data_IF_855468000599
#
_entry.id   IF_855468000599
#
_cell.length_a   1.000
_cell.length_b   1.000
_cell.length_c   1.000
_cell.angle_alpha   90.00
_cell.angle_beta   90.00
_cell.angle_gamma   90.00
#
_symmetry.space_group_name_H-M   'P 1'
#
loop_
_entity.id
_entity.type
_entity.pdbx_description
1 polymer ?
#
# COMPACT_ATOMS: atom_id res chain seq x y z
N UNK A 1 15.85 -23.82 -23.04
CA UNK A 1 16.70 -23.30 -22.75
C UNK A 1 17.03 -21.74 -22.52
N UNK A 2 16.10 -21.29 -23.62
CA UNK A 2 15.28 -19.61 -23.49
C UNK A 2 15.17 -19.17 -22.21
N UNK A 3 14.05 -19.95 -21.60
CA UNK A 3 13.29 -19.62 -20.31
C UNK A 3 14.37 -19.04 -19.41
N UNK A 4 15.61 -20.61 -19.07
CA UNK A 4 16.54 -20.44 -18.20
C UNK A 4 17.47 -19.68 -18.11
N UNK A 5 17.96 -18.81 -19.43
CA UNK A 5 18.62 -17.66 -19.42
C UNK A 5 17.72 -16.50 -18.73
N UNK A 6 16.34 -16.53 -19.05
CA UNK A 6 15.88 -15.28 -19.02
C UNK A 6 15.19 -15.34 -17.27
N UNK A 7 15.37 -16.19 -16.73
CA UNK A 7 15.32 -16.89 -15.75
C UNK A 7 16.60 -16.40 -14.58
N UNK A 8 17.97 -16.58 -14.86
CA UNK A 8 18.98 -16.58 -14.78
C UNK A 8 19.49 -14.57 -15.13
N UNK A 9 18.96 -14.02 -15.71
CA UNK A 9 18.82 -12.87 -15.95
C UNK A 9 18.03 -12.08 -15.19
N UNK A 10 16.86 -12.49 -14.74
CA UNK A 10 15.78 -11.86 -13.63
C UNK A 10 16.75 -12.00 -12.23
N UNK A 11 17.11 -12.92 -11.82
CA UNK A 11 18.06 -12.77 -10.38
C UNK A 11 19.24 -12.21 -10.69
N UNK A 12 19.85 -11.74 -11.35
CA UNK A 12 20.77 -10.74 -11.26
C UNK A 12 19.95 -9.29 -11.38
N UNK A 13 18.88 -8.89 -12.04
CA UNK A 13 18.30 -7.81 -11.83
C UNK A 13 17.76 -7.30 -10.77
N UNK A 14 17.12 -8.16 -10.25
CA UNK A 14 16.54 -8.61 -8.63
C UNK A 14 17.76 -8.23 -7.55
N UNK A 15 18.42 -8.82 -7.88
CA UNK A 15 20.27 -8.65 -6.99
C UNK A 15 20.39 -7.19 -7.25
N UNK A 16 20.59 -6.79 -8.69
CA UNK A 16 21.20 -5.42 -8.28
C UNK A 16 19.78 -4.20 -8.01
N UNK A 17 18.61 -4.42 -8.30
CA UNK A 17 17.42 -3.24 -8.08
C UNK A 17 17.81 -3.58 -6.43
N UNK A 18 18.01 -4.44 -5.49
CA UNK A 18 18.19 -5.01 -4.34
C UNK A 18 19.11 -3.71 -3.51
N UNK A 19 20.54 -4.47 -4.75
CA UNK A 19 21.69 -3.40 -4.02
C UNK A 19 21.66 -2.49 -4.38
N UNK A 20 20.71 -1.93 -5.46
CA UNK A 20 20.94 -0.25 -5.58
C UNK A 20 19.29 0.21 -4.46
N UNK A 21 18.59 -0.22 -4.17
CA UNK A 21 17.91 -0.06 -2.62
C UNK A 21 18.52 0.32 -1.45
N UNK A 22 18.95 -0.58 -1.14
CA UNK A 22 20.09 -0.98 -0.23
C UNK A 22 21.41 0.29 0.25
N UNK A 23 21.57 0.92 -1.21
CA UNK A 23 22.51 2.05 -1.26
C UNK A 23 21.95 3.09 -1.38
N UNK A 24 20.86 3.22 -1.44
CA UNK A 24 20.41 4.62 -1.18
C UNK A 24 19.89 4.87 -0.29
N UNK A 25 19.26 3.56 0.73
CA UNK A 25 18.43 3.60 2.05
C UNK A 25 20.05 3.97 3.38
N UNK A 26 20.78 2.95 2.85
CA UNK A 26 22.22 3.75 3.58
C UNK A 26 23.03 5.56 3.37
N UNK A 27 22.99 5.97 2.33
CA UNK A 27 22.77 7.69 1.98
C UNK A 27 21.55 7.85 0.93
N UNK A 28 21.05 8.31 1.36
CA UNK A 28 19.69 8.56 1.04
C UNK A 28 19.92 10.51 -0.40
N UNK A 29 21.00 10.78 0.49
CA UNK A 29 21.34 12.42 0.25
C UNK A 29 22.19 12.01 -1.55
N UNK A 30 23.19 11.22 -1.52
CA UNK A 30 24.00 10.82 -2.56
C UNK A 30 22.90 10.10 -3.96
N UNK A 31 21.46 10.22 -3.71
CA UNK A 31 20.70 9.81 -4.83
C UNK A 31 19.56 10.84 -5.32
N UNK A 32 19.66 11.81 -4.28
CA UNK A 32 18.50 12.89 -4.56
C UNK A 32 18.18 13.12 -5.80
N UNK A 33 16.78 12.88 -6.04
CA UNK A 33 16.21 13.04 -7.27
C UNK A 33 16.14 12.02 -8.07
N UNK A 34 16.72 11.24 -8.20
CA UNK A 34 17.32 9.83 -8.96
C UNK A 34 15.91 8.50 -8.58
N UNK A 35 16.38 8.14 -7.52
CA UNK A 35 15.99 7.19 -7.34
C UNK A 35 14.37 6.82 -7.12
N UNK A 36 13.63 7.55 -7.21
CA UNK A 36 12.07 7.38 -7.20
C UNK A 36 12.05 6.59 -8.53
N UNK A 37 12.27 7.75 -9.18
CA UNK A 37 12.33 7.97 -11.02
C UNK A 37 12.74 6.62 -11.64
N UNK A 38 14.01 6.14 -11.37
CA UNK A 38 14.47 4.63 -11.34
C UNK A 38 14.04 3.57 -11.29
N UNK A 39 13.81 3.52 -9.64
CA UNK A 39 12.39 2.34 -9.66
C UNK A 39 11.26 2.07 -10.27
N UNK A 40 10.76 3.49 -10.31
CA UNK A 40 9.27 3.48 -11.66
C UNK A 40 9.68 2.70 -12.86
N UNK A 41 10.86 3.52 -13.44
CA UNK A 41 11.29 2.92 -14.57
C UNK A 41 11.21 1.07 -14.46
N UNK A 42 12.11 0.74 -13.34
CA UNK A 42 12.41 -0.72 -13.42
C UNK A 42 11.09 -1.17 -13.04
N UNK A 43 10.19 -0.82 -12.48
CA UNK A 43 8.73 -1.58 -12.19
C UNK A 43 8.09 -2.06 -13.41
N UNK A 44 8.14 -0.62 -14.16
CA UNK A 44 7.30 -0.71 -15.94
C UNK A 44 8.01 -1.15 -16.80
N UNK A 45 8.88 -1.20 -16.61
CA UNK A 45 10.26 -2.80 -17.50
C UNK A 45 9.40 -4.23 -16.90
N UNK A 46 9.68 -4.37 -15.59
CA UNK A 46 9.27 -5.87 -15.26
C UNK A 46 7.47 -6.29 -15.54
N UNK A 47 6.79 -5.15 -15.45
CA UNK A 47 5.85 -5.20 -15.74
C UNK A 47 5.15 -5.25 -17.69
N UNK A 48 6.53 -5.20 -18.19
CA UNK A 48 6.17 -4.91 -19.41
C UNK A 48 6.55 -7.10 -19.75
N UNK A 49 7.57 -7.10 -19.34
CA UNK A 49 7.88 -8.75 -19.76
C UNK A 49 6.79 -9.72 -19.78
N UNK A 50 5.55 -9.97 -18.31
CA UNK A 50 4.45 -10.85 -19.32
C UNK A 50 4.19 -10.44 -20.64
N UNK A 51 4.15 -9.76 -21.17
CA UNK A 51 3.69 -9.40 -22.95
C UNK A 51 4.53 -9.59 -23.80
N UNK A 52 5.67 -9.55 -23.33
CA UNK A 52 7.19 -9.55 -24.17
C UNK A 52 6.85 -11.87 -24.12
N UNK A 53 7.18 -12.15 -22.74
CA UNK A 53 7.07 -13.62 -22.87
C UNK A 53 5.81 -14.36 -23.86
N UNK A 54 4.70 -13.36 -24.19
CA UNK A 54 3.66 -14.17 -24.96
C UNK A 54 4.73 -14.43 -26.47
N UNK A 55 5.15 -13.29 -26.60
CA UNK A 55 5.76 -12.95 -28.17
C UNK A 55 6.68 -14.09 -27.97
N UNK A 56 7.70 -14.26 -27.19
CA UNK A 56 8.67 -14.65 -26.85
C UNK A 56 7.93 -16.70 -27.14
N UNK A 57 7.31 -16.91 -26.73
CA UNK A 57 6.42 -18.35 -26.95
C UNK A 57 6.00 -18.68 -28.73
N UNK A 58 5.11 -17.52 -29.34
CA UNK A 58 4.71 -17.15 -30.18
C UNK A 58 6.01 -17.55 -31.33
N UNK A 59 7.24 -17.01 -31.08
CA UNK A 59 8.19 -16.86 -32.23
C UNK A 59 9.25 -18.53 -31.89
N UNK A 60 9.55 -18.59 -30.97
CA UNK A 60 10.20 -19.91 -30.38
C UNK A 60 10.00 -21.19 -30.53
N UNK A 61 8.47 -21.31 -29.75
CA UNK A 61 7.43 -22.38 -29.80
C UNK A 61 6.39 -22.42 -30.46
N UNK A 62 7.14 -23.13 -31.70
CA UNK A 62 6.11 -23.23 -33.12
C UNK A 62 4.92 -24.20 -33.21
N UNK A 63 4.92 -24.98 -32.36
CA UNK A 63 4.06 -26.24 -31.87
C UNK A 63 2.65 -25.61 -31.90
N UNK A 64 1.44 -25.98 -32.43
CA UNK A 64 0.55 -25.90 -32.94
C UNK A 64 -0.37 -24.91 -32.23
N UNK A 65 -0.82 -24.15 -32.07
CA UNK A 65 -1.58 -23.09 -31.32
C UNK A 65 -3.17 -23.60 -31.26
N UNK A 66 -3.32 -24.61 -32.01
CA UNK A 66 -4.60 -25.45 -32.09
C UNK A 66 -4.46 -26.88 -31.18
N UNK A 67 -3.07 -27.41 -31.26
CA UNK A 67 -3.02 -28.39 -30.12
C UNK A 67 -3.11 -28.45 -28.86
N UNK A 68 -4.05 -28.65 -27.58
CA UNK A 68 -4.97 -29.04 -26.74
C UNK A 68 -4.14 -30.08 -26.31
N UNK A 69 -3.05 -30.48 -26.37
CA UNK A 69 -2.05 -31.33 -25.84
C UNK A 69 -1.26 -31.01 -24.30
N UNK A 70 -1.77 -32.09 -23.41
CA UNK A 70 -0.85 -32.11 -22.05
C UNK A 70 0.34 -30.90 -22.03
N UNK A 71 1.21 -31.64 -23.36
CA UNK A 71 2.45 -30.85 -23.53
C UNK A 71 2.59 -29.15 -23.84
N UNK A 72 1.43 -28.94 -24.78
CA UNK A 72 1.03 -27.67 -24.98
C UNK A 72 0.37 -26.91 -23.67
N UNK A 73 -0.02 -27.24 -23.04
CA UNK A 73 -0.59 -26.70 -21.84
C UNK A 73 0.68 -26.37 -20.28
N UNK A 74 1.24 -27.47 -20.52
CA UNK A 74 2.33 -27.51 -19.60
C UNK A 74 3.51 -26.20 -19.76
N UNK A 75 3.60 -26.15 -21.32
CA UNK A 75 4.70 -24.91 -22.17
C UNK A 75 4.16 -23.28 -21.88
N UNK A 76 2.69 -23.33 -21.87
CA UNK A 76 1.53 -22.31 -21.49
C UNK A 76 2.23 -21.90 -20.13
N UNK A 77 2.11 -22.52 -19.30
CA UNK A 77 2.10 -22.99 -17.55
C UNK A 77 3.41 -22.30 -17.19
N UNK A 78 4.36 -22.40 -18.43
CA UNK A 78 5.91 -21.97 -17.68
C UNK A 78 6.12 -20.88 -18.35
N UNK A 79 5.61 -19.94 -19.47
CA UNK A 79 5.69 -18.81 -19.97
C UNK A 79 5.18 -17.57 -18.97
N UNK A 80 3.77 -18.12 -18.97
CA UNK A 80 2.50 -17.36 -17.75
C UNK A 80 3.22 -17.46 -16.29
N UNK A 81 3.94 -18.58 -16.16
CA UNK A 81 5.09 -18.39 -14.31
C UNK A 81 6.64 -17.59 -14.41
N UNK A 82 6.73 -17.31 -15.98
CA UNK A 82 8.08 -16.36 -16.07
C UNK A 82 7.62 -15.11 -15.93
N UNK A 83 6.37 -14.84 -16.65
CA UNK A 83 5.48 -13.48 -16.48
C UNK A 83 5.23 -13.31 -15.08
N UNK A 84 4.82 -14.31 -14.11
CA UNK A 84 4.49 -13.85 -13.16
C UNK A 84 5.76 -13.09 -12.18
N UNK A 85 6.51 -13.77 -12.55
CA UNK A 85 7.65 -13.56 -11.51
C UNK A 85 8.40 -12.58 -11.81
N UNK A 86 8.45 -11.73 -12.79
CA UNK A 86 8.70 -10.72 -12.96
C UNK A 86 7.52 -9.36 -12.65
N UNK A 87 6.32 -9.64 -12.60
CA UNK A 87 5.31 -9.19 -12.21
C UNK A 87 5.43 -9.05 -10.76
N UNK A 88 5.54 -9.93 -10.10
CA UNK A 88 6.19 -9.94 -8.84
C UNK A 88 7.78 -8.83 -8.18
N UNK A 89 8.64 -9.07 -9.34
CA UNK A 89 9.46 -8.41 -9.07
C UNK A 89 9.46 -6.46 -9.54
N UNK A 90 8.36 -6.35 -10.03
CA UNK A 90 7.19 -4.93 -10.68
C UNK A 90 6.91 -4.78 -9.06
N UNK A 91 6.03 -5.29 -8.49
CA UNK A 91 5.74 -5.02 -7.07
C UNK A 91 6.40 -4.76 -5.89
N UNK A 92 7.91 -5.18 -6.13
CA UNK A 92 8.50 -4.92 -5.61
C UNK A 92 9.48 -4.16 -5.81
N UNK A 93 9.49 -3.30 -6.74
CA UNK A 93 10.23 -2.16 -6.72
C UNK A 93 9.17 -1.07 -6.20
N UNK A 94 7.49 -1.01 -6.34
CA UNK A 94 6.76 -0.13 -5.88
C UNK A 94 6.97 -0.45 -4.37
N UNK A 95 7.13 -1.80 -3.74
CA UNK A 95 7.43 -1.75 -1.88
C UNK A 95 8.38 -1.16 -1.72
N UNK A 96 9.69 -1.24 -2.66
CA UNK A 96 10.60 -0.03 -2.48
C UNK A 96 10.43 1.36 -2.08
N UNK A 97 9.43 2.00 -3.15
CA UNK A 97 8.75 3.32 -3.38
C UNK A 97 8.28 3.48 -1.92
N UNK A 98 7.29 2.53 -1.08
CA UNK A 98 6.33 2.72 -0.69
C UNK A 98 7.39 2.74 0.82
N UNK A 99 8.09 1.94 0.82
CA UNK A 99 9.38 2.02 1.93
C UNK A 99 10.27 3.43 2.22
N UNK A 100 10.04 4.44 1.44
CA UNK A 100 10.74 5.61 1.05
C UNK A 100 9.89 6.21 1.76
N UNK A 101 8.62 6.32 1.31
CA UNK A 101 7.60 7.28 1.80
C UNK A 101 7.46 7.38 2.96
N UNK A 102 7.41 6.00 3.80
CA UNK A 102 6.86 5.53 4.89
C UNK A 102 8.05 5.89 6.10
N UNK A 103 9.40 5.95 4.98
CA UNK A 103 10.42 6.41 6.08
C UNK A 103 10.41 8.46 6.24
N UNK A 104 9.81 8.91 4.78
CA UNK A 104 9.45 10.37 5.18
C UNK A 104 8.10 10.74 6.32
N UNK A 105 7.09 9.91 5.89
CA UNK A 105 6.01 10.20 6.99
C UNK A 105 6.26 9.57 8.21
N UNK A 106 7.53 8.50 8.53
CA UNK A 106 7.98 8.23 10.20
C UNK A 106 7.47 8.83 10.96
N UNK A 107 7.76 9.79 11.30
CA UNK A 107 8.01 11.05 12.32
C UNK A 107 6.46 11.26 12.29
N UNK A 108 5.08 11.40 12.24
CA UNK A 108 4.36 11.43 11.93
C UNK A 108 3.12 10.52 11.86
N UNK A 109 3.89 9.15 11.44
CA UNK A 109 3.12 8.08 11.52
C UNK A 109 2.92 7.31 12.87
N UNK A 110 4.29 7.52 14.01
CA UNK A 110 4.67 6.63 14.89
C UNK A 110 4.23 7.75 16.21
N UNK A 111 3.47 9.18 16.11
CA UNK A 111 3.07 9.79 16.98
C UNK A 111 1.68 9.94 16.56
N UNK A 112 0.77 9.17 15.95
CA UNK A 112 -0.64 8.80 15.38
C UNK A 112 -1.20 8.13 17.03
N UNK A 113 -2.19 8.67 17.52
CA UNK A 113 -2.83 8.20 19.02
C UNK A 113 -1.75 8.55 20.24
N UNK A 114 -0.98 9.84 20.16
CA UNK A 114 -0.80 10.36 21.37
C UNK A 114 -0.77 12.28 21.11
N UNK A 115 -0.49 12.52 22.15
CA UNK A 115 -0.23 13.75 22.92
C UNK A 115 -0.25 14.90 21.68
N UNK A 116 0.91 14.24 20.60
CA UNK A 116 1.46 14.99 19.47
C UNK A 116 0.44 14.92 18.45
N UNK A 117 -0.62 14.25 18.34
CA UNK A 117 -1.13 13.84 17.28
C UNK A 117 -2.51 14.87 17.94
N UNK A 118 -3.62 14.52 18.94
CA UNK A 118 -3.93 14.75 19.39
C UNK A 118 -4.27 15.75 20.44
N UNK A 119 -4.05 16.76 20.71
CA UNK A 119 -3.46 18.12 21.87
C UNK A 119 -3.10 19.36 21.45
N UNK A 120 -3.17 20.43 22.23
CA UNK A 120 -2.77 21.52 22.08
C UNK A 120 -1.61 22.01 20.96
N UNK A 121 -0.71 21.09 21.24
CA UNK A 121 0.31 20.88 20.46
C UNK A 121 0.67 19.82 18.75
N UNK A 122 -1.02 19.39 18.72
CA UNK A 122 -1.21 18.36 17.78
C UNK A 122 -0.42 18.81 16.50
N UNK A 123 0.54 17.64 15.92
CA UNK A 123 0.73 18.04 14.23
C UNK A 123 -0.33 17.48 13.49
N UNK A 124 0.01 18.33 12.40
CA UNK A 124 -1.03 17.68 11.37
C UNK A 124 -0.46 16.28 10.62
N UNK A 125 -0.48 15.45 11.12
CA UNK A 125 -0.60 14.19 10.96
C UNK A 125 -0.61 13.44 9.62
N UNK A 126 -1.75 13.47 9.44
CA UNK A 126 -2.59 12.75 8.12
C UNK A 126 -2.60 13.83 6.98
N UNK A 127 -2.87 15.38 7.53
CA UNK A 127 -1.92 16.50 6.30
C UNK A 127 -0.81 16.00 5.63
N UNK A 128 0.25 15.58 6.53
CA UNK A 128 1.93 15.68 6.32
C UNK A 128 1.49 14.16 5.62
N UNK A 129 1.17 12.76 5.68
CA UNK A 129 0.85 11.69 5.19
C UNK A 129 0.22 12.07 3.56
N UNK A 130 -0.77 12.61 3.58
CA UNK A 130 -1.49 13.48 2.41
C UNK A 130 0.11 13.99 1.01
N UNK A 131 0.37 15.05 1.58
CA UNK A 131 1.09 15.93 1.18
C UNK A 131 2.30 14.69 0.59
N UNK A 132 3.16 14.35 1.38
CA UNK A 132 3.96 13.68 0.90
C UNK A 132 3.51 12.30 -0.05
N UNK A 133 2.50 12.04 -0.20
CA UNK A 133 1.80 11.02 -0.84
C UNK A 133 1.92 11.77 -2.16
N UNK A 134 1.03 12.84 -1.88
CA UNK A 134 0.72 13.70 -3.25
C UNK A 134 1.91 14.12 -3.95
N UNK A 135 2.51 14.60 -2.93
CA UNK A 135 4.53 14.78 -3.67
C UNK A 135 4.75 13.92 -4.71
N UNK A 136 4.97 12.23 -3.86
CA UNK A 136 5.89 11.50 -4.92
C UNK A 136 4.60 11.19 -5.86
N UNK A 137 3.30 11.21 -5.94
CA UNK A 137 2.15 10.94 -7.13
C UNK A 137 2.52 11.89 -7.69
N UNK A 138 2.22 13.18 -7.91
CA UNK A 138 2.97 14.28 -8.75
C UNK A 138 4.13 14.45 -9.57
N UNK A 139 5.12 14.19 -9.03
CA UNK A 139 6.32 14.06 -9.27
C UNK A 139 6.30 12.42 -10.00
N UNK A 140 6.24 11.51 -9.87
CA UNK A 140 7.18 10.41 -10.23
C UNK A 140 6.13 8.97 -10.83
N UNK A 141 4.87 9.04 -9.42
CA UNK A 141 4.41 7.64 -9.93
C UNK A 141 3.39 7.72 -10.72
N UNK A 142 2.90 9.38 -11.12
CA UNK A 142 2.08 9.31 -12.24
C UNK A 142 2.20 8.36 -14.00
N UNK A 143 4.02 8.63 -13.60
CA UNK A 143 4.82 7.31 -14.62
C UNK A 143 4.72 5.88 -14.61
N UNK A 144 3.87 5.53 -13.59
CA UNK A 144 3.67 3.96 -13.01
C UNK A 144 2.73 3.54 -14.21
N UNK A 145 2.83 2.61 -14.83
CA UNK A 145 1.53 1.86 -15.14
C UNK A 145 0.92 0.96 -14.21
N UNK A 146 -0.84 1.76 -15.41
CA UNK A 146 -2.17 1.45 -14.45
C UNK A 146 -2.56 0.14 -13.16
N UNK A 147 -1.56 -1.15 -13.78
CA UNK A 147 -1.61 -2.05 -12.35
C UNK A 147 -0.62 -1.54 -11.29
N UNK A 148 0.41 -1.41 -11.81
CA UNK A 148 1.29 -0.90 -10.16
C UNK A 148 0.97 0.07 -10.02
N UNK A 149 0.42 1.31 -10.49
CA UNK A 149 -0.63 2.35 -10.00
C UNK A 149 -1.68 2.08 -8.80
N UNK A 150 -2.62 0.98 -9.16
CA UNK A 150 -3.68 0.75 -8.45
C UNK A 150 -2.98 -0.40 -7.40
N UNK A 151 -1.97 -0.79 -7.71
CA UNK A 151 -1.48 -1.76 -6.29
C UNK A 151 -0.30 -0.86 -5.14
N UNK A 152 -0.11 0.07 -5.65
CA UNK A 152 0.59 1.07 -5.34
C UNK A 152 -0.21 1.54 -4.11
N UNK A 153 -1.36 1.86 -4.61
CA UNK A 153 -2.76 2.94 -3.75
C UNK A 153 -2.72 1.88 -2.79
N UNK A 154 -3.35 0.58 -3.11
CA UNK A 154 -4.08 -0.44 -2.29
C UNK A 154 -2.96 -1.03 -1.39
N UNK A 155 -1.80 -1.13 -1.92
CA UNK A 155 -1.09 -1.25 -0.32
C UNK A 155 -0.70 0.19 0.71
N UNK A 156 -0.35 1.12 0.26
CA UNK A 156 -0.02 2.36 0.43
C UNK A 156 -1.07 2.56 1.41
N UNK A 157 -2.95 2.38 0.71
CA UNK A 157 -3.49 2.86 1.82
C UNK A 157 -3.92 1.54 3.42
N UNK A 158 -3.58 -0.01 3.13
CA UNK A 158 -3.09 -0.99 4.15
C UNK A 158 -2.19 -0.63 5.07
N UNK A 159 -1.14 0.12 4.79
CA UNK A 159 -0.38 0.18 5.25
C UNK A 159 -0.24 1.81 6.47
N UNK A 160 -0.87 2.69 5.95
CA UNK A 160 -1.25 4.04 6.78
C UNK A 160 -2.63 2.78 7.79
N UNK A 161 -3.37 2.94 7.10
CA UNK A 161 -4.77 2.24 8.03
C UNK A 161 -3.87 1.14 8.86
N UNK A 162 -3.24 0.58 8.80
CA UNK A 162 -2.27 -0.87 9.79
C UNK A 162 -1.32 0.19 10.81
N UNK A 163 -0.98 1.23 10.66
CA UNK A 163 -0.30 2.18 11.49
C UNK A 163 -1.59 2.77 11.79
N UNK A 164 -2.36 3.39 11.76
CA UNK A 164 -3.63 4.06 12.43
C UNK A 164 -4.24 2.67 13.51
N UNK A 165 -4.12 2.04 13.69
CA UNK A 165 -4.72 0.91 13.91
C UNK A 165 -3.83 0.11 14.91
N UNK A 166 -3.00 -0.28 14.73
CA UNK A 166 -1.30 -0.58 15.93
C UNK A 166 -1.05 0.24 17.06
N UNK A 167 -1.41 1.57 16.33
CA UNK A 167 -1.12 2.64 17.11
C UNK A 167 -2.28 2.86 18.32
N UNK A 168 -3.28 2.93 17.76
CA UNK A 168 -4.76 3.00 18.95
C UNK A 168 -4.83 1.53 19.35
N UNK A 169 -4.53 0.33 19.29
CA UNK A 169 -4.91 -0.58 19.87
C UNK A 169 -3.62 -1.29 20.48
N UNK A 170 -2.78 -0.25 20.53
CA UNK A 170 -1.36 -0.43 21.47
C UNK A 170 -1.65 -0.49 23.00
N UNK A 171 -1.33 -2.03 23.61
CA UNK A 171 -1.81 -1.77 25.47
C UNK A 171 -0.79 -0.45 25.54
N UNK A 172 0.08 0.06 25.49
CA UNK A 172 0.86 1.18 26.00
C UNK A 172 0.59 2.73 24.78
N UNK A 173 -0.75 2.65 24.53
CA UNK A 173 -1.29 3.98 24.09
C UNK A 173 -1.17 5.03 25.53
N UNK A 174 -0.43 5.83 24.50
CA UNK A 174 -0.19 7.38 25.48
C UNK A 174 -1.66 7.87 25.95
N UNK A 175 -2.17 7.77 24.94
CA UNK A 175 -3.42 8.47 24.98
C UNK A 175 -4.67 8.01 26.34
N UNK A 176 -4.64 8.74 27.08
CA UNK A 176 -5.75 8.37 28.09
C UNK A 176 -6.68 9.51 28.25
N UNK A 177 -7.97 9.40 27.91
CA UNK A 177 -8.82 10.57 28.25
C UNK A 177 -9.32 10.79 29.66
N UNK A 178 -9.67 11.77 30.10
CA UNK A 178 -10.21 12.38 31.67
C UNK A 178 -11.39 12.90 31.57
N UNK A 179 -12.21 13.05 30.43
CA UNK A 179 -13.19 13.78 30.16
C UNK A 179 -13.73 13.38 29.05
N UNK A 180 -15.28 13.41 29.19
CA UNK A 180 -15.85 12.61 27.66
C UNK A 180 -16.51 13.96 26.65
N UNK A 181 -16.10 15.18 26.88
CA UNK A 181 -15.44 15.83 25.58
C UNK A 181 -14.12 15.80 25.05
N UNK A 182 -13.55 15.43 25.44
CA UNK A 182 -12.01 14.87 24.93
C UNK A 182 -11.91 13.91 24.05
N UNK A 183 -12.81 12.89 24.14
CA UNK A 183 -13.07 11.53 23.83
C UNK A 183 -13.76 12.10 22.35
N UNK A 184 -14.67 13.15 22.55
CA UNK A 184 -16.10 13.63 21.66
C UNK A 184 -15.14 14.16 20.39
N UNK A 185 -14.24 15.26 21.09
CA UNK A 185 -12.99 16.00 19.84
C UNK A 185 -12.01 14.93 19.16
N UNK A 186 -11.66 13.68 19.67
CA UNK A 186 -10.82 12.80 19.32
C UNK A 186 -11.44 11.80 18.32
N UNK A 187 -12.70 11.52 18.57
CA UNK A 187 -13.73 10.96 18.04
C UNK A 187 -13.73 11.92 16.62
N UNK A 188 -14.31 12.87 16.45
CA UNK A 188 -15.01 14.28 15.64
C UNK A 188 -12.82 14.17 14.62
N UNK A 189 -11.71 14.07 15.21
CA UNK A 189 -10.72 14.13 14.73
C UNK A 189 -10.33 12.98 13.47
N UNK A 190 -10.69 11.94 14.12
CA UNK A 190 -10.48 10.34 14.28
C UNK A 190 -11.41 10.40 12.12
N UNK A 191 -12.85 10.83 12.79
CA UNK A 191 -13.36 10.79 11.54
C UNK A 191 -13.42 11.69 10.32
N UNK A 192 -12.70 12.78 10.47
CA UNK A 192 -11.86 14.41 10.02
C UNK A 192 -11.16 13.64 8.98
N UNK A 193 -10.17 12.51 9.82
CA UNK A 193 -8.98 11.85 8.90
C UNK A 193 -9.49 11.02 7.80
N UNK A 194 -10.10 10.21 7.98
CA UNK A 194 -10.51 9.21 7.38
C UNK A 194 -11.14 9.74 6.21
N UNK A 195 -12.55 10.89 6.20
CA UNK A 195 -12.90 11.08 5.50
C UNK A 195 -12.29 11.34 4.14
N UNK A 196 -10.76 12.29 4.67
CA UNK A 196 -10.10 13.13 4.02
C UNK A 196 -8.92 12.31 3.44
N UNK A 197 -8.55 11.24 3.94
CA UNK A 197 -7.64 10.04 3.34
C UNK A 197 -8.60 9.44 2.24
N UNK A 198 -9.81 9.11 2.50
CA UNK A 198 -10.49 7.96 1.23
C UNK A 198 -10.85 9.31 0.44
N UNK A 199 -10.99 10.58 0.20
CA UNK A 199 -11.32 11.65 -0.52
C UNK A 199 -10.50 11.13 -1.36
N UNK A 200 -9.15 11.67 -1.04
CA UNK A 200 -8.13 12.13 -1.63
C UNK A 200 -6.74 10.76 -2.92
N UNK A 201 -7.43 9.74 -1.87
CA UNK A 201 -7.39 8.53 -2.58
C UNK A 201 -8.14 8.14 -3.80
N UNK A 202 -9.41 8.44 -3.57
CA UNK A 202 -10.26 8.42 -4.60
C UNK A 202 -9.82 9.50 -5.88
N UNK A 203 -9.61 10.62 -5.01
CA UNK A 203 -9.13 10.98 -6.21
C UNK A 203 -7.85 10.80 -7.27
N UNK A 204 -6.92 10.31 -6.57
CA UNK A 204 -5.38 10.15 -7.02
C UNK A 204 -5.27 8.41 -8.34
N UNK A 205 -6.47 7.61 -7.78
CA UNK A 205 -6.46 6.50 -8.09
C UNK A 205 -7.01 6.33 -9.48
N UNK A 206 -8.15 7.43 -10.13
CA UNK A 206 -8.25 7.78 -11.27
C UNK A 206 -8.78 7.02 -12.35
N UNK A 207 -9.11 5.11 -11.53
CA UNK A 207 -10.18 4.44 -11.79
C UNK A 207 -11.53 4.86 -12.09
N UNK A 208 -12.15 4.60 -13.19
CA UNK A 208 -13.71 4.85 -13.10
C UNK A 208 -14.68 4.10 -11.69
N UNK A 209 -15.76 4.81 -11.31
CA UNK A 209 -16.36 4.45 -10.30
C UNK A 209 -16.80 2.34 -10.09
N UNK A 210 -17.30 2.02 -11.68
CA UNK A 210 -16.92 0.37 -11.66
C UNK A 210 -16.02 -0.16 -11.41
N UNK A 211 -14.60 -0.03 -11.56
CA UNK A 211 -13.43 -0.35 -11.32
C UNK A 211 -12.41 0.31 -9.95
N UNK A 212 -12.94 1.37 -8.84
CA UNK A 212 -12.97 1.95 -7.81
C UNK A 212 -12.13 0.74 -6.63
N UNK A 213 -10.84 0.90 -6.42
CA UNK A 213 -10.12 0.23 -5.61
C UNK A 213 -10.76 0.56 -3.88
N UNK A 214 -11.29 -0.19 -3.60
CA UNK A 214 -12.19 -0.04 -2.57
C UNK A 214 -10.91 0.36 -1.10
N UNK A 215 -10.98 1.42 -0.62
CA UNK A 215 -10.64 2.39 0.42
C UNK A 215 -11.09 1.66 1.40
N UNK A 216 -10.19 0.96 2.65
CA UNK A 216 -11.18 0.56 4.02
C UNK A 216 -10.71 2.15 4.77
N UNK A 217 -10.52 3.21 4.40
CA UNK A 217 -10.64 4.36 5.63
C UNK A 217 -11.60 4.53 6.60
N UNK A 218 -13.02 3.92 6.26
CA UNK A 218 -14.00 4.34 6.81
C UNK A 218 -13.99 3.14 8.31
N UNK A 219 -13.52 2.50 8.44
CA UNK A 219 -13.27 1.70 9.78
C UNK A 219 -12.13 2.45 10.60
N UNK A 220 -11.67 3.16 10.04
CA UNK A 220 -11.61 4.69 11.74
C UNK A 220 -12.70 5.22 12.06
N UNK A 221 -13.84 6.08 11.54
CA UNK A 221 -15.12 6.58 11.53
C UNK A 221 -16.12 5.87 12.62
N UNK A 222 -15.91 4.33 12.02
CA UNK A 222 -16.65 3.25 12.60
C UNK A 222 -15.98 3.68 14.01
N UNK A 223 -14.67 3.30 14.41
CA UNK A 223 -14.23 2.87 15.47
C UNK A 223 -14.50 4.02 16.46
N UNK A 224 -14.38 5.76 15.59
CA UNK A 224 -14.80 6.89 16.43
C UNK A 224 -16.52 6.87 16.99
N UNK A 225 -16.88 6.13 16.19
CA UNK A 225 -18.78 5.74 16.93
C UNK A 225 -18.20 5.58 18.20
N UNK A 226 -17.30 4.34 18.17
CA UNK A 226 -17.09 3.64 19.75
C UNK A 226 -16.59 4.32 21.02
N UNK A 227 -15.54 5.14 19.91
CA UNK A 227 -14.94 6.11 21.25
C UNK A 227 -15.57 7.03 21.50
N UNK A 228 -16.62 7.91 21.19
CA UNK A 228 -17.50 8.50 21.44
C UNK A 228 -18.66 8.48 22.29
N UNK A 229 -18.83 6.95 22.38
CA UNK A 229 -19.68 6.73 23.45
C UNK A 229 -19.68 6.84 24.94
N UNK A 230 -20.58 6.83 25.91
CA UNK A 230 -19.93 7.07 27.39
C UNK A 230 -20.96 6.17 28.56
N UNK A 231 -21.73 5.70 27.68
CA UNK A 231 -22.64 4.53 28.79
C UNK A 231 -22.09 2.36 27.71
N UNK A 232 -21.88 2.06 28.65
CA UNK A 232 -21.44 0.66 28.69
C UNK A 232 -22.12 -0.04 27.74
N UNK A 233 -23.73 -0.05 27.55
CA UNK A 233 -24.45 -1.09 26.54
C UNK A 233 -24.67 -0.50 25.29
N UNK A 234 -24.31 1.04 24.71
CA UNK A 234 -23.82 1.73 23.44
C UNK A 234 -22.31 0.93 23.25
N UNK A 235 -21.61 1.24 24.06
CA UNK A 235 -19.91 1.01 23.59
C UNK A 235 -20.12 -1.03 23.27
N UNK A 236 -20.83 -1.22 23.99
CA UNK A 236 -20.95 -3.03 23.60
C UNK A 236 -21.71 -3.11 22.64
N UNK A 237 -22.84 -2.56 21.70
CA UNK A 237 -23.78 -2.64 20.95
C UNK A 237 -22.77 -2.09 19.46
N UNK A 238 -22.36 -0.78 19.92
CA UNK A 238 -20.97 -0.30 18.63
C UNK A 238 -20.07 -0.91 18.62
N UNK A 239 -19.30 -2.07 19.59
CA UNK A 239 -18.29 -3.06 19.42
C UNK A 239 -18.85 -4.32 18.57
N UNK A 240 -19.58 -4.40 19.02
CA UNK A 240 -20.88 -5.81 18.30
C UNK A 240 -20.76 -5.19 17.17
N UNK A 241 -21.29 -4.38 16.16
CA UNK A 241 -21.43 -3.72 15.28
C UNK A 241 -20.14 -3.18 13.99
N UNK A 242 -19.02 -3.51 14.81
CA UNK A 242 -17.77 -2.79 14.31
C UNK A 242 -17.16 -4.40 14.19
N UNK A 243 -17.39 -5.71 14.79
CA UNK A 243 -16.97 -6.48 14.85
C UNK A 243 -18.02 -7.85 13.59
N UNK A 244 -18.64 -7.23 13.31
CA UNK A 244 -19.75 -8.36 12.40
C UNK A 244 -19.21 -6.99 11.18
N UNK A 245 -18.84 -6.16 10.72
CA UNK A 245 -18.38 -5.65 9.91
C UNK A 245 -17.54 -5.59 9.32
N UNK A 246 -15.88 -6.05 10.34
CA UNK A 246 -14.84 -6.46 10.41
C UNK A 246 -14.11 -7.55 11.21
N UNK A 247 -14.29 -9.02 10.49
CA UNK A 247 -14.71 -9.84 11.15
C UNK A 247 -12.97 -9.98 11.54
N UNK A 248 -12.01 -9.59 11.27
CA UNK A 248 -10.82 -9.98 10.75
C UNK A 248 -9.91 -8.46 11.88
N UNK A 249 -11.23 -8.15 12.71
CA UNK A 249 -10.51 -7.14 14.19
C UNK A 249 -10.68 -8.50 15.46
N UNK A 250 -9.77 -8.63 16.35
CA UNK A 250 -10.47 -9.47 17.08
C UNK A 250 -10.22 -8.87 18.18
N UNK A 251 -11.70 -9.12 18.74
CA UNK A 251 -12.15 -8.75 20.08
C UNK A 251 -11.73 -8.32 21.10
N UNK A 252 -10.46 -8.86 21.36
CA UNK A 252 -9.44 -8.91 22.69
C UNK A 252 -8.22 -7.30 22.50
N UNK A 253 -8.67 -6.91 21.18
CA UNK A 253 -7.60 -6.04 20.73
C UNK A 253 -8.88 -4.58 20.73
N UNK A 254 -10.22 -4.52 20.47
CA UNK A 254 -11.27 -3.85 20.36
C UNK A 254 -11.48 -2.81 22.21
#
# INVERSE_FOLDING_TARGET
MILQKINEFRDLYVAEINNYAKRYFSDRQAFKECFTKQMVANANNCESIPNFMLIVRKKYDRDDLDDLSRSSQQQLDRYEGMGKKFERTAEQCVDIILQEIEIDTSKYIKVLFTREWFGPQAKPCCGTIIETTRDYWSSELTHLKKPLLAYFFYTWHKRILAHYLRNLFSRNTPMKFERPEERRKCAEQLRSEAATLNKEFQSWDGTSAENATEYHFNILSNIADVLEQTDLDSIVLEIATLAKKYPSLNMDQV
#
